data_IF_662546456971
#
_entry.id   IF_662546456971
#
_cell.length_a   1.000
_cell.length_b   1.000
_cell.length_c   1.000
_cell.angle_alpha   90.00
_cell.angle_beta   90.00
_cell.angle_gamma   90.00
#
_symmetry.space_group_name_H-M   'P 1'
#
loop_
_entity.id
_entity.type
_entity.pdbx_description
1 polymer ?
#
# COMPACT_ATOMS: atom_id res chain seq x y z
N UNK A 1 20.87 -1.76 -23.13
CA UNK A 1 21.18 -0.56 -22.33
C UNK A 1 20.48 0.54 -22.35
N UNK A 2 21.21 1.07 -23.15
CA UNK A 2 20.98 2.68 -23.65
C UNK A 2 19.36 3.32 -24.37
N UNK A 3 18.96 1.82 -25.14
CA UNK A 3 17.83 2.10 -25.79
C UNK A 3 16.63 1.79 -24.76
N UNK A 4 16.77 1.32 -23.79
CA UNK A 4 15.32 1.20 -22.73
C UNK A 4 15.93 2.52 -22.09
N UNK A 5 16.73 2.69 -21.81
CA UNK A 5 16.80 4.34 -20.79
C UNK A 5 16.31 5.45 -21.43
N UNK A 6 16.56 5.34 -22.73
CA UNK A 6 15.84 6.66 -23.59
C UNK A 6 14.74 6.52 -23.43
N UNK A 7 14.14 4.97 -23.69
CA UNK A 7 12.50 5.06 -23.86
C UNK A 7 11.97 5.21 -22.80
N UNK A 8 12.04 4.77 -21.25
CA UNK A 8 12.15 4.84 -20.10
C UNK A 8 12.11 6.71 -19.56
N UNK A 9 13.06 7.63 -19.83
CA UNK A 9 13.07 9.41 -20.41
C UNK A 9 11.81 9.33 -21.08
N UNK A 10 12.04 9.22 -22.00
CA UNK A 10 10.82 9.57 -23.39
C UNK A 10 9.41 9.56 -22.60
N UNK A 11 9.09 7.92 -21.72
CA UNK A 11 7.40 7.60 -21.21
C UNK A 11 7.34 8.97 -20.14
N UNK A 12 8.33 8.77 -19.14
CA UNK A 12 8.46 9.91 -18.13
C UNK A 12 8.11 11.16 -18.90
N UNK A 13 8.50 11.85 -19.38
CA UNK A 13 8.85 13.29 -19.91
C UNK A 13 7.29 13.54 -20.79
N UNK A 14 7.10 12.46 -21.78
CA UNK A 14 5.59 13.04 -22.21
C UNK A 14 4.60 12.59 -21.36
N UNK A 15 4.80 12.12 -20.14
CA UNK A 15 3.54 12.44 -18.97
C UNK A 15 3.62 13.39 -18.47
N UNK A 16 4.73 14.73 -17.99
CA UNK A 16 4.59 15.85 -17.67
C UNK A 16 3.53 16.68 -17.95
N UNK A 17 2.59 16.56 -16.81
CA UNK A 17 1.57 17.74 -17.16
C UNK A 17 1.51 18.92 -17.03
N UNK A 18 2.74 19.45 -16.05
CA UNK A 18 3.02 20.73 -15.53
C UNK A 18 4.40 21.29 -16.88
N UNK A 19 4.45 22.19 -17.32
CA UNK A 19 5.65 22.84 -17.83
C UNK A 19 6.95 22.94 -16.56
N UNK A 20 8.07 22.58 -17.02
CA UNK A 20 9.10 22.68 -15.86
C UNK A 20 9.55 24.10 -16.26
N UNK A 21 9.80 25.02 -15.04
CA UNK A 21 10.39 26.71 -15.43
C UNK A 21 12.03 26.25 -15.89
N UNK A 22 12.21 27.02 -16.77
CA UNK A 22 13.55 27.13 -17.61
C UNK A 22 14.98 27.95 -16.87
N UNK A 23 14.57 27.83 -15.40
CA UNK A 23 16.10 28.27 -14.63
C UNK A 23 16.63 27.48 -14.23
N UNK A 24 17.72 27.44 -13.85
CA UNK A 24 19.15 26.98 -13.86
C UNK A 24 18.69 25.55 -12.38
N UNK A 25 17.84 26.22 -11.61
CA UNK A 25 17.47 25.54 -10.00
C UNK A 25 16.20 24.76 -10.20
N UNK A 26 15.61 24.91 -11.34
CA UNK A 26 14.58 23.88 -11.70
C UNK A 26 15.22 22.62 -12.78
N UNK A 27 15.85 23.45 -13.38
CA UNK A 27 16.78 22.40 -14.38
C UNK A 27 17.96 21.33 -13.58
N UNK A 28 18.44 22.15 -12.59
CA UNK A 28 19.24 21.13 -12.13
C UNK A 28 18.62 19.84 -11.29
N UNK A 29 17.63 20.05 -10.52
CA UNK A 29 16.84 19.83 -9.76
C UNK A 29 16.25 18.34 -10.38
N UNK A 30 15.63 19.12 -11.29
CA UNK A 30 14.77 17.99 -12.63
C UNK A 30 15.89 16.76 -12.97
N UNK A 31 17.17 17.10 -13.31
CA UNK A 31 18.09 16.35 -13.68
C UNK A 31 18.46 15.23 -12.40
N UNK A 32 18.84 16.14 -11.68
CA UNK A 32 18.51 14.86 -10.28
C UNK A 32 17.92 14.25 -10.00
N UNK A 33 16.89 14.61 -9.93
CA UNK A 33 15.58 13.34 -9.68
C UNK A 33 15.18 12.40 -10.79
N UNK A 34 15.48 12.64 -11.96
CA UNK A 34 15.26 12.33 -13.01
C UNK A 34 16.54 11.22 -13.13
N UNK A 35 17.50 11.23 -12.74
CA UNK A 35 18.75 10.98 -12.75
C UNK A 35 18.40 9.14 -11.46
N UNK A 36 18.14 9.27 -10.30
CA UNK A 36 18.03 8.80 -9.11
C UNK A 36 16.09 7.69 -9.82
N UNK A 37 15.60 8.53 -10.40
CA UNK A 37 14.31 7.59 -10.54
C UNK A 37 14.81 6.74 -11.42
N UNK A 38 16.05 6.89 -12.72
CA UNK A 38 16.57 5.71 -13.60
C UNK A 38 17.26 4.81 -13.05
N UNK A 39 18.43 5.20 -12.07
CA UNK A 39 18.91 4.56 -11.67
C UNK A 39 18.32 3.19 -10.87
N UNK A 40 17.13 3.93 -10.01
CA UNK A 40 16.35 3.06 -9.24
C UNK A 40 15.19 1.99 -9.82
N UNK A 41 15.26 2.21 -11.49
CA UNK A 41 13.86 1.92 -12.69
C UNK A 41 12.55 2.22 -11.41
N UNK A 42 12.13 3.39 -11.29
CA UNK A 42 11.13 3.26 -10.67
C UNK A 42 10.03 4.27 -11.41
N UNK A 43 10.66 4.34 -13.12
CA UNK A 43 9.56 4.70 -13.91
C UNK A 43 8.40 4.55 -14.10
N UNK A 44 8.41 3.15 -14.30
CA UNK A 44 6.94 2.77 -14.46
C UNK A 44 6.30 3.06 -13.19
N UNK A 45 6.86 2.97 -11.67
CA UNK A 45 5.96 3.36 -10.63
C UNK A 45 5.05 4.93 -10.76
N UNK A 46 6.40 5.55 -11.36
CA UNK A 46 5.33 7.01 -11.36
C UNK A 46 4.84 7.14 -12.86
N UNK A 47 4.10 6.36 -13.47
CA UNK A 47 3.88 5.94 -14.99
C UNK A 47 2.19 5.72 -14.17
N UNK A 48 2.74 4.65 -13.41
CA UNK A 48 1.17 4.00 -12.70
C UNK A 48 0.24 5.21 -11.90
N UNK A 49 1.33 6.08 -10.93
CA UNK A 49 0.74 6.76 -9.89
C UNK A 49 -0.30 8.07 -10.90
N UNK A 50 0.33 8.30 -12.30
CA UNK A 50 -0.13 9.24 -12.90
C UNK A 50 -1.12 8.71 -13.79
N UNK A 51 -1.26 7.43 -14.21
CA UNK A 51 -2.55 6.69 -14.83
C UNK A 51 -3.46 6.70 -13.17
N UNK A 52 -3.41 6.64 -12.05
CA UNK A 52 -4.46 6.86 -11.42
C UNK A 52 -4.80 7.84 -10.75
N UNK A 53 -4.08 9.26 -10.64
CA UNK A 53 -4.62 10.57 -10.93
C UNK A 53 -5.38 10.54 -12.23
N UNK A 54 -4.70 10.38 -13.62
CA UNK A 54 -5.86 10.73 -14.20
C UNK A 54 -7.36 9.77 -14.37
N UNK A 55 -7.49 8.65 -14.06
CA UNK A 55 -8.12 8.00 -14.24
C UNK A 55 -9.33 8.56 -12.71
N UNK A 56 -9.28 9.30 -11.90
CA UNK A 56 -9.61 9.83 -10.58
C UNK A 56 -10.13 11.08 -10.61
N UNK A 57 -9.68 12.26 -11.77
CA UNK A 57 -9.52 13.24 -11.96
C UNK A 57 -10.95 14.17 -11.52
N UNK A 58 -12.33 13.30 -11.84
CA UNK A 58 -13.18 13.74 -11.47
C UNK A 58 -13.71 13.47 -9.70
N UNK A 59 -12.37 13.15 -9.07
CA UNK A 59 -12.48 12.89 -7.62
C UNK A 59 -11.56 14.04 -7.01
N UNK A 60 -12.10 14.23 -6.02
CA UNK A 60 -10.90 15.38 -4.81
C UNK A 60 -10.21 14.48 -4.62
N UNK A 61 -8.98 14.45 -4.49
CA UNK A 61 -7.96 14.36 -3.84
C UNK A 61 -6.54 15.46 -3.45
N UNK A 62 -5.94 14.88 -2.40
CA UNK A 62 -4.96 15.60 -1.99
C UNK A 62 -3.79 14.68 -2.22
N UNK A 63 -2.56 15.13 -2.77
CA UNK A 63 -0.99 14.27 -2.12
C UNK A 63 -0.40 15.02 -0.87
N UNK A 64 -0.14 14.05 0.02
CA UNK A 64 0.81 14.50 1.23
C UNK A 64 2.10 13.58 1.28
N UNK A 65 2.39 14.14 2.79
CA UNK A 65 3.50 13.21 3.01
C UNK A 65 4.97 13.80 1.75
N UNK A 66 5.98 12.68 2.22
CA UNK A 66 6.90 13.16 1.26
C UNK A 66 7.36 13.31 -0.04
N UNK A 67 5.92 12.66 -1.13
CA UNK A 67 5.56 13.31 -2.19
C UNK A 67 6.13 14.17 -2.35
N UNK A 68 5.28 15.35 -1.77
CA UNK A 68 5.91 17.34 -1.81
C UNK A 68 6.82 17.39 -1.81
N UNK A 69 8.07 16.53 -1.46
CA UNK A 69 9.24 17.33 -1.99
C UNK A 69 9.94 16.40 -3.20
N UNK A 70 9.01 16.18 -4.12
CA UNK A 70 9.49 15.63 -5.68
C UNK A 70 9.07 16.73 -6.84
N UNK A 71 10.42 17.41 -7.82
CA UNK A 71 10.10 18.25 -8.47
C UNK A 71 9.39 17.11 -9.66
N UNK A 72 9.64 15.90 -9.79
CA UNK A 72 9.17 14.95 -10.91
C UNK A 72 7.48 14.64 -10.77
N UNK A 73 7.35 14.59 -9.30
CA UNK A 73 5.82 14.45 -8.75
C UNK A 73 4.84 16.04 -8.77
N UNK A 74 5.79 17.38 -8.48
CA UNK A 74 5.13 18.26 -8.87
C UNK A 74 4.45 18.29 -10.76
N UNK A 75 5.73 18.34 -11.07
CA UNK A 75 5.59 18.60 -13.01
C UNK A 75 4.37 17.41 -13.50
N UNK A 76 4.26 16.51 -13.00
CA UNK A 76 3.16 14.99 -13.09
C UNK A 76 1.86 15.23 -12.68
N UNK A 77 1.79 16.17 -11.59
CA UNK A 77 0.50 16.52 -11.43
C UNK A 77 0.18 15.60 -10.08
N UNK A 78 0.77 15.13 -9.49
CA UNK A 78 0.65 14.20 -8.23
C UNK A 78 0.73 15.14 -7.34
N UNK A 79 1.22 15.80 -7.19
CA UNK A 79 1.66 16.76 -6.18
C UNK A 79 1.21 18.68 -6.43
N UNK A 80 0.29 19.25 -5.42
CA UNK A 80 0.23 20.51 -5.89
C UNK A 80 1.68 21.52 -5.20
N UNK A 81 2.29 20.47 -4.83
CA UNK A 81 3.65 21.52 -3.83
C UNK A 81 4.74 21.59 -4.98
N UNK A 82 5.24 22.86 -5.02
CA UNK A 82 6.51 22.83 -5.44
C UNK A 82 7.65 22.97 -5.15
N UNK A 83 8.45 21.76 -5.09
CA UNK A 83 9.52 21.63 -4.06
C UNK A 83 10.28 23.21 -4.24
N UNK A 84 10.42 23.29 -5.61
CA UNK A 84 11.63 24.40 -5.55
C UNK A 84 11.56 26.06 -5.01
N UNK A 85 10.05 25.70 -5.24
CA UNK A 85 10.01 27.28 -4.63
C UNK A 85 9.59 27.17 -3.10
N UNK A 86 9.44 26.17 -2.35
CA UNK A 86 9.44 26.21 -0.73
C UNK A 86 10.58 25.64 -0.16
N UNK A 87 11.93 25.59 -1.48
CA UNK A 87 13.11 24.91 -0.66
C UNK A 87 12.78 23.48 0.08
N UNK A 88 12.51 22.27 -0.25
CA UNK A 88 12.06 21.35 -0.20
C UNK A 88 13.48 20.34 -0.73
N UNK A 89 14.52 19.48 0.47
CA UNK A 89 15.22 18.58 -0.14
C UNK A 89 14.71 17.36 -0.65
N UNK A 90 15.02 16.66 -1.60
CA UNK A 90 14.74 15.81 -2.28
C UNK A 90 14.94 14.37 -1.48
N UNK A 91 15.40 14.52 -0.57
CA UNK A 91 15.88 13.41 0.21
C UNK A 91 15.33 12.97 1.02
N UNK A 92 14.00 13.60 0.73
CA UNK A 92 12.76 12.92 1.61
C UNK A 92 11.87 12.34 1.31
N UNK A 93 11.61 11.82 -0.18
CA UNK A 93 11.32 11.11 -0.98
C UNK A 93 12.46 10.14 -1.86
N UNK A 94 13.07 10.82 -2.68
CA UNK A 94 14.18 10.15 -3.60
C UNK A 94 15.64 10.01 -3.01
N UNK A 95 15.93 8.48 -2.44
CA UNK A 95 17.17 8.58 -2.32
C UNK A 95 18.21 7.62 -2.76
N UNK A 96 19.36 7.81 -3.30
CA UNK A 96 19.65 6.88 -4.09
C UNK A 96 20.37 5.82 -3.34
N UNK A 97 20.29 6.19 -2.05
CA UNK A 97 20.77 4.76 -0.81
C UNK A 97 19.54 3.73 -0.71
N UNK A 98 18.49 4.03 -0.94
CA UNK A 98 17.12 2.89 -0.56
C UNK A 98 16.68 2.15 -1.97
N UNK A 99 16.66 1.13 -1.61
CA UNK A 99 15.91 0.02 -3.03
C UNK A 99 14.65 -0.16 -2.82
N UNK A 100 13.75 0.44 -1.76
CA UNK A 100 12.31 0.65 -1.19
C UNK A 100 11.82 1.71 -2.24
N UNK A 101 10.46 1.05 -2.72
CA UNK A 101 9.58 2.01 -3.56
C UNK A 101 9.43 3.23 -2.75
N UNK A 102 9.68 4.81 -2.57
CA UNK A 102 8.75 5.23 -1.80
C UNK A 102 7.29 5.52 -1.72
N UNK A 103 7.19 5.76 -1.02
CA UNK A 103 5.33 5.50 -0.95
C UNK A 103 4.85 7.01 -1.23
N UNK A 104 3.53 6.99 -1.55
CA UNK A 104 2.81 8.34 -2.37
C UNK A 104 1.70 8.19 -1.15
N UNK A 105 1.54 8.98 -0.65
CA UNK A 105 0.04 9.05 0.13
C UNK A 105 -0.95 10.11 -0.78
N UNK A 106 -2.20 9.55 -1.04
CA UNK A 106 -3.18 10.14 -1.84
C UNK A 106 -4.78 10.20 -0.87
N UNK A 107 -4.66 11.20 -0.15
CA UNK A 107 -6.03 11.27 0.08
C UNK A 107 -7.13 11.18 -0.72
N UNK A 108 -8.54 10.68 -0.78
CA UNK A 108 -9.50 10.73 -1.45
C UNK A 108 -11.09 10.75 -0.37
N UNK A 109 -11.84 11.57 -0.53
CA UNK A 109 -13.40 11.43 -0.05
C UNK A 109 -13.92 10.10 0.23
N UNK A 110 -14.00 9.62 2.16
CA UNK A 110 -14.16 8.34 2.33
C UNK A 110 -15.46 7.59 1.22
N UNK A 111 -16.03 8.09 1.24
CA UNK A 111 -17.12 7.46 0.25
C UNK A 111 -16.85 7.48 -0.79
N UNK A 112 -15.79 7.83 -1.57
CA UNK A 112 -15.56 7.74 -2.90
C UNK A 112 -14.38 6.59 -2.79
N UNK A 113 -13.67 6.29 -1.64
CA UNK A 113 -12.26 5.75 -1.94
C UNK A 113 -12.64 4.17 -2.47
N UNK A 114 -14.03 3.70 -1.88
CA UNK A 114 -14.34 2.31 -3.18
C UNK A 114 -14.28 1.74 -4.36
N UNK A 115 -14.95 3.19 -4.91
CA UNK A 115 -14.42 3.41 -6.29
C UNK A 115 -13.31 3.50 -6.86
N UNK A 116 -12.55 4.56 -6.58
CA UNK A 116 -11.38 4.44 -6.72
C UNK A 116 -10.10 3.27 -6.35
N UNK A 117 -10.59 2.41 -5.47
CA UNK A 117 -10.18 1.12 -5.87
C UNK A 117 -10.53 0.30 -6.95
N UNK A 118 -11.73 0.50 -7.33
CA UNK A 118 -12.65 -0.29 -8.41
C UNK A 118 -12.07 0.14 -9.66
N UNK A 119 -11.71 1.19 -9.77
CA UNK A 119 -11.36 1.96 -10.96
C UNK A 119 -10.11 1.66 -11.36
N UNK A 120 -8.78 1.12 -10.37
CA UNK A 120 -7.45 0.54 -9.91
C UNK A 120 -7.56 -1.07 -10.42
N UNK A 121 -8.34 -1.86 -10.04
CA UNK A 121 -8.76 -3.30 -9.59
C UNK A 121 -9.58 -3.53 -11.56
N UNK A 122 -10.52 -2.77 -12.07
CA UNK A 122 -10.73 -2.68 -13.30
C UNK A 122 -9.40 -2.63 -14.19
N UNK A 123 -8.35 -1.78 -14.08
CA UNK A 123 -7.31 -0.99 -14.95
C UNK A 123 -6.27 -2.04 -14.87
N UNK A 124 -5.94 -3.22 -14.29
CA UNK A 124 -4.54 -3.94 -13.78
C UNK A 124 -5.10 -5.03 -13.15
N UNK A 125 -6.01 -6.02 -13.59
CA UNK A 125 -6.96 -7.31 -12.76
C UNK A 125 -5.52 -8.32 -13.21
N UNK A 126 -5.77 -8.89 -11.63
CA UNK A 126 -4.68 -9.74 -11.22
C UNK A 126 -3.33 -8.47 -11.04
N UNK A 127 -3.19 -7.92 -11.01
CA UNK A 127 -1.48 -7.17 -10.64
C UNK A 127 -1.61 -5.75 -10.13
N UNK A 128 -3.23 -6.06 -9.17
CA UNK A 128 -3.38 -5.24 -8.58
C UNK A 128 -4.06 -5.81 -7.04
N UNK A 129 -3.95 -4.97 -5.34
CA UNK A 129 -5.11 -5.65 -4.90
C UNK A 129 -5.02 -5.00 -3.34
N UNK A 130 -6.18 -5.31 -2.79
CA UNK A 130 -6.19 -4.42 -1.00
C UNK A 130 -5.02 -5.05 -0.13
N UNK A 131 -4.93 -4.34 0.58
CA UNK A 131 -3.27 -4.92 1.26
C UNK A 131 -4.33 -5.55 2.46
N UNK A 132 -3.64 -6.92 3.15
CA UNK A 132 -4.40 -7.99 3.79
C UNK A 132 -3.59 -7.35 4.96
N UNK A 133 -4.30 -7.56 6.20
CA UNK A 133 -3.39 -7.30 7.82
C UNK A 133 -4.18 -8.88 8.26
N UNK A 134 -2.93 -9.76 9.08
CA UNK A 134 -2.80 -10.65 9.82
C UNK A 134 -3.89 -10.08 11.21
N UNK A 135 -4.81 -10.64 11.39
CA UNK A 135 -5.57 -11.01 13.05
C UNK A 135 -4.99 -11.66 14.12
N UNK A 136 -4.62 -11.79 14.64
CA UNK A 136 -3.34 -12.51 15.47
C UNK A 136 -4.44 -13.20 16.32
N UNK A 137 -4.74 -13.98 17.07
CA UNK A 137 -4.98 -14.49 18.38
C UNK A 137 -4.08 -13.80 19.95
N UNK A 138 -5.18 -12.97 20.48
CA UNK A 138 -4.64 -12.29 21.39
C UNK A 138 -5.21 -12.55 22.87
N UNK A 139 -4.42 -12.49 24.10
CA UNK A 139 -5.29 -13.37 24.87
C UNK A 139 -6.51 -13.78 25.33
N UNK A 140 -7.84 -12.65 24.92
CA UNK A 140 -9.09 -12.56 25.77
C UNK A 140 -9.68 -13.14 24.07
N UNK A 141 -9.20 -13.41 22.60
CA UNK A 141 -9.70 -13.99 21.50
C UNK A 141 -9.20 -15.47 21.87
N UNK A 142 -7.74 -16.45 21.99
CA UNK A 142 -7.27 -16.93 22.43
C UNK A 142 -8.32 -17.89 23.60
N UNK A 143 -8.37 -17.35 24.58
CA UNK A 143 -9.24 -17.78 25.48
C UNK A 143 -10.87 -17.64 24.49
N UNK A 144 -11.77 -17.27 24.50
CA UNK A 144 -13.08 -17.80 23.84
C UNK A 144 -13.00 -18.68 22.87
N UNK A 145 -12.03 -18.34 21.79
CA UNK A 145 -11.92 -19.69 21.15
C UNK A 145 -11.31 -21.09 21.50
N UNK A 146 -10.98 -21.31 22.39
CA UNK A 146 -10.47 -21.94 23.65
C UNK A 146 -11.42 -22.90 24.21
N UNK A 147 -12.34 -21.95 25.23
CA UNK A 147 -13.79 -22.54 25.06
C UNK A 147 -14.68 -22.50 24.22
N UNK A 148 -14.93 -21.98 22.91
CA UNK A 148 -16.07 -22.81 22.12
C UNK A 148 -15.36 -24.03 21.50
N UNK A 149 -14.08 -24.01 21.43
CA UNK A 149 -13.41 -25.33 20.71
C UNK A 149 -14.30 -26.78 21.54
N UNK A 150 -14.17 -26.70 22.76
CA UNK A 150 -14.59 -27.63 24.51
C UNK A 150 -15.89 -27.03 24.57
N UNK A 151 -16.76 -26.56 23.14
CA UNK A 151 -17.91 -26.98 23.74
C UNK A 151 -19.15 -25.74 23.69
N UNK A 152 -18.28 -24.42 24.28
CA UNK A 152 -18.78 -23.46 24.71
C UNK A 152 -19.85 -22.61 23.78
N UNK A 153 -21.07 -22.68 23.74
CA UNK A 153 -22.09 -22.47 23.09
C UNK A 153 -22.78 -20.82 22.91
N UNK A 154 -23.16 -20.14 21.89
CA UNK A 154 -23.35 -18.68 21.62
C UNK A 154 -22.94 -17.61 22.27
N UNK A 155 -23.11 -16.57 22.62
CA UNK A 155 -21.99 -15.33 23.23
C UNK A 155 -21.76 -15.43 24.54
N UNK A 156 -20.50 -15.79 24.67
CA UNK A 156 -19.75 -15.53 25.79
C UNK A 156 -19.49 -14.63 26.30
N UNK A 157 -19.71 -14.85 28.12
CA UNK A 157 -19.76 -12.97 28.68
C UNK A 157 -18.40 -12.22 28.76
N UNK A 158 -18.66 -11.09 28.77
CA UNK A 158 -17.25 -10.31 28.75
C UNK A 158 -15.98 -10.79 29.70
N UNK A 159 -16.44 -11.25 30.77
CA UNK A 159 -15.38 -12.08 31.66
C UNK A 159 -16.18 -13.28 32.06
N UNK A 160 -15.54 -14.22 31.86
CA UNK A 160 -15.93 -15.71 32.80
C UNK A 160 -14.52 -16.19 32.89
N UNK A 161 -14.64 -17.67 33.22
CA UNK A 161 -13.38 -18.74 33.89
C UNK A 161 -13.78 -19.90 33.12
N UNK A 162 -12.99 -20.88 32.77
CA UNK A 162 -13.58 -22.11 32.36
C UNK A 162 -14.38 -23.08 33.58
N UNK A 163 -14.09 -22.96 34.69
CA UNK A 163 -14.82 -24.03 35.33
C UNK A 163 -16.46 -23.36 35.26
N UNK A 164 -16.64 -22.20 35.33
CA UNK A 164 -17.82 -21.14 35.14
C UNK A 164 -18.99 -21.69 34.00
N UNK A 165 -18.21 -22.80 33.16
CA UNK A 165 -18.28 -22.83 31.73
C UNK A 165 -18.65 -24.50 32.04
N UNK A 166 -18.06 -25.34 32.87
CA UNK A 166 -18.17 -26.51 32.70
C UNK A 166 -16.92 -26.85 31.93
N UNK A 167 -15.92 -26.49 32.00
CA UNK A 167 -15.15 -27.35 30.98
C UNK A 167 -13.53 -26.92 32.12
N UNK A 168 -13.10 -27.92 31.62
CA UNK A 168 -11.41 -28.42 32.00
C UNK A 168 -10.96 -27.44 31.14
N UNK A 169 -10.23 -26.37 32.86
CA UNK A 169 -9.30 -25.84 32.72
C UNK A 169 -8.07 -25.88 32.45
N UNK A 170 -7.62 -27.13 32.69
CA UNK A 170 -6.11 -27.24 32.07
C UNK A 170 -5.75 -27.61 30.17
N UNK A 171 -6.83 -28.26 29.63
CA UNK A 171 -7.31 -28.39 28.77
C UNK A 171 -7.39 -27.14 28.22
N UNK A 172 -8.17 -26.57 28.67
CA UNK A 172 -8.60 -25.05 28.16
C UNK A 172 -7.41 -24.00 27.98
N UNK A 173 -6.90 -24.37 28.61
CA UNK A 173 -5.39 -23.31 29.00
C UNK A 173 -4.45 -24.38 27.54
N UNK A 174 -4.10 -25.62 27.94
CA UNK A 174 -3.23 -25.70 26.79
C UNK A 174 -3.67 -25.16 24.94
N UNK A 175 -4.60 -25.52 24.76
CA UNK A 175 -5.64 -24.84 23.46
C UNK A 175 -5.63 -23.22 23.45
N UNK A 176 -5.50 -22.31 24.73
CA UNK A 176 -5.65 -21.16 24.52
C UNK A 176 -3.80 -20.40 24.31
N UNK A 177 -2.85 -21.48 24.99
CA UNK A 177 -1.67 -21.22 24.89
C UNK A 177 -1.18 -21.36 23.50
N UNK A 178 -1.79 -22.66 22.84
CA UNK A 178 -0.83 -22.95 21.53
C UNK A 178 -2.30 -21.84 20.52
N UNK A 179 -2.97 -21.29 21.25
CA UNK A 179 -3.83 -20.33 19.69
C UNK A 179 -2.57 -18.95 19.69
N UNK A 180 -2.24 -18.66 21.05
CA UNK A 180 -1.70 -17.39 21.28
C UNK A 180 -0.58 -17.36 20.20
N UNK A 181 -0.45 -15.90 19.24
CA UNK A 181 0.16 -15.28 18.21
C UNK A 181 0.01 -16.03 16.90
N UNK A 182 -1.27 -16.87 16.85
CA UNK A 182 -1.08 -17.30 15.71
C UNK A 182 -2.56 -16.97 14.74
N UNK A 183 -2.82 -16.76 13.51
CA UNK A 183 -3.09 -16.18 12.67
C UNK A 183 -4.75 -16.91 13.09
N UNK A 184 -5.82 -16.06 13.74
CA UNK A 184 -7.10 -16.00 13.23
C UNK A 184 -7.74 -15.71 12.52
N UNK A 185 -8.18 -14.38 11.30
CA UNK A 185 -8.17 -14.10 10.42
C UNK A 185 -7.62 -12.82 9.39
N UNK A 186 -7.82 -12.71 8.71
CA UNK A 186 -7.43 -11.80 7.64
C UNK A 186 -8.32 -10.16 7.58
N UNK A 187 -8.51 -9.29 7.55
CA UNK A 187 -8.93 -8.08 7.65
C UNK A 187 -8.56 -7.05 6.80
N UNK A 188 -8.89 -6.74 6.27
CA UNK A 188 -8.73 -5.17 5.10
C UNK A 188 -7.85 -4.30 5.70
N UNK A 189 -7.23 -3.69 5.19
CA UNK A 189 -6.36 -2.59 5.44
C UNK A 189 -7.36 -1.58 4.74
N UNK A 190 -7.09 -0.26 5.57
CA UNK A 190 -8.38 0.89 5.39
C UNK A 190 -8.19 1.30 4.27
N UNK A 191 -6.79 1.60 3.12
CA UNK A 191 -6.16 2.28 2.61
C UNK A 191 -5.42 2.18 1.54
N UNK A 192 -4.70 0.56 1.78
CA UNK A 192 -3.35 0.08 1.26
C UNK A 192 -3.96 -0.48 -0.14
N UNK A 193 -3.42 0.06 -1.54
CA UNK A 193 -3.53 -1.14 -2.60
C UNK A 193 -2.23 -1.15 -2.83
N UNK A 194 -1.72 -2.42 -3.28
CA UNK A 194 -0.88 -3.10 -3.93
C UNK A 194 -0.62 -3.41 -5.10
N UNK A 195 0.33 -2.93 -5.52
CA UNK A 195 0.34 -2.69 -7.09
C UNK A 195 2.04 -3.91 -7.66
N UNK A 196 1.27 -4.82 -8.55
CA UNK A 196 2.67 -5.84 -8.88
C UNK A 196 2.65 -5.66 -10.31
N UNK A 197 4.70 -6.11 -10.57
CA UNK A 197 4.97 -5.92 -11.90
C UNK A 197 4.29 -7.14 -13.01
N UNK A 198 4.19 -7.97 -12.17
CA UNK A 198 3.63 -9.33 -12.57
C UNK A 198 1.99 -9.60 -12.57
N UNK A 199 1.45 -10.63 -13.52
CA UNK A 199 -0.11 -10.95 -12.64
C UNK A 199 0.06 -11.93 -11.86
N UNK A 200 -0.47 -11.51 -10.85
CA UNK A 200 -0.50 -12.93 -9.50
C UNK A 200 -2.01 -13.91 -9.96
N UNK A 201 -1.29 -15.17 -9.53
CA UNK A 201 -2.67 -16.39 -9.83
C UNK A 201 -4.12 -15.41 -8.94
N UNK A 202 -5.38 -15.92 -9.74
CA UNK A 202 -6.39 -15.99 -8.77
C UNK A 202 -6.94 -16.35 -7.36
N UNK A 203 -5.79 -17.57 -7.13
CA UNK A 203 -5.66 -18.26 -6.43
C UNK A 203 -5.56 -17.53 -4.54
N UNK A 204 -4.37 -16.19 -5.24
CA UNK A 204 -3.67 -15.70 -4.08
C UNK A 204 -5.01 -14.32 -3.42
N UNK A 205 -6.03 -13.74 -4.09
CA UNK A 205 -7.66 -12.56 -4.00
C UNK A 205 -8.25 -13.61 -3.60
N UNK A 206 -9.21 -13.14 -2.82
CA UNK A 206 -10.69 -13.02 -2.35
C UNK A 206 -11.53 -12.56 -3.87
N UNK A 207 -12.74 -12.74 -3.49
CA UNK A 207 -13.55 -12.31 -4.63
C UNK A 207 -13.66 -10.76 -4.49
N UNK A 208 -13.60 -10.09 -3.07
CA UNK A 208 -13.54 -8.81 -2.92
C UNK A 208 -12.08 -8.23 -3.16
N UNK A 209 -10.98 -8.97 -4.35
CA UNK A 209 -9.44 -8.48 -4.82
C UNK A 209 -8.59 -8.28 -3.28
N UNK A 210 -8.71 -8.75 -2.32
CA UNK A 210 -7.95 -8.61 -1.30
C UNK A 210 -7.11 -9.76 -1.65
N UNK A 211 -5.62 -9.49 -0.90
CA UNK A 211 -4.54 -10.36 -1.08
C UNK A 211 -4.93 -11.30 0.28
N UNK A 212 -4.42 -12.48 -0.20
CA UNK A 212 -4.75 -13.99 0.94
C UNK A 212 -3.06 -13.42 2.22
N UNK A 213 -2.25 -13.01 1.94
CA UNK A 213 -0.77 -13.03 2.09
C UNK A 213 -0.97 -11.59 2.63
N UNK A 214 -0.35 -11.68 4.09
CA UNK A 214 0.41 -10.76 5.14
C UNK A 214 1.31 -9.61 4.81
N UNK A 215 1.33 -8.22 4.85
CA UNK A 215 1.87 -7.19 4.11
C UNK A 215 3.57 -7.80 4.07
N UNK A 216 4.53 -8.42 5.28
CA UNK A 216 5.48 -9.01 4.88
C UNK A 216 5.70 -10.32 3.87
N UNK A 217 4.66 -11.44 4.10
CA UNK A 217 4.36 -12.10 2.75
C UNK A 217 4.78 -11.42 1.71
N UNK A 218 4.23 -10.45 1.32
CA UNK A 218 4.21 -9.76 -0.04
C UNK A 218 5.40 -9.29 -0.53
N UNK A 219 6.31 -8.76 0.83
CA UNK A 219 7.34 -8.42 -0.04
C UNK A 219 8.34 -9.75 -0.22
N UNK A 220 8.14 -10.64 -0.19
CA UNK A 220 8.92 -11.92 -0.14
C UNK A 220 8.29 -12.44 -1.81
N UNK A 221 7.75 -11.56 -2.42
CA UNK A 221 6.76 -12.21 -3.30
C UNK A 221 7.63 -11.14 -4.62
N UNK A 222 8.04 -10.33 -4.46
CA UNK A 222 9.11 -9.78 -5.56
C UNK A 222 10.48 -9.60 -5.07
#
# INVERSE_FOLDING_TARGET
MKDKELNDITRLYDRFIRQCPGTEEYTHRLAEETRIILQLRFVDYFIQICDIIAMTRDIPHMTRGSAGSSLVCYLLGITDVDPVEWDIPVARFLNPNRDDLPDVDIDFPHHRQDEVMQRIFKKWPGRSARISNYVLYKDKSARREAAKRLGAKGNLPRRFTYDSLGIDTKEAKRIENKLKGKKRCISKHCGGILMFQRQLPKSLFTAENQILLDKNEVEDLE
#
